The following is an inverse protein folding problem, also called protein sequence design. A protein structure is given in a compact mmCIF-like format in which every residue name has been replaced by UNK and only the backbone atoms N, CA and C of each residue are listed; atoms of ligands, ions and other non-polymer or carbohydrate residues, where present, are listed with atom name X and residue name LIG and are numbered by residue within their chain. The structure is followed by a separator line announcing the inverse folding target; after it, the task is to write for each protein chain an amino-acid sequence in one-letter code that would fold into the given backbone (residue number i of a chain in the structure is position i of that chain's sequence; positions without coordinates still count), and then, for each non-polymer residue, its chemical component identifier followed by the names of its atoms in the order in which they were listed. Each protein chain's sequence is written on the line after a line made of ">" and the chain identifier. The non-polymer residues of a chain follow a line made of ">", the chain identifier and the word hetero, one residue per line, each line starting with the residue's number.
data_IF_034719109352
#
_entry.id   IF_034719109352
#
_cell.length_a   1.000
_cell.length_b   1.000
_cell.length_c   1.000
_cell.angle_alpha   90.00
_cell.angle_beta   90.00
_cell.angle_gamma   90.00
#
_symmetry.space_group_name_H-M   'P 1'
#
loop_
_entity.id
_entity.type
_entity.pdbx_description
1 polymer ?
#
# COMPACT_ATOMS: atom_id res chain seq x y z
N UNK A 1 14.16 3.87 18.42
CA UNK A 1 13.93 3.70 16.96
C UNK A 1 13.61 3.00 16.12
N UNK A 2 12.11 2.71 16.08
CA UNK A 2 11.20 1.80 15.88
C UNK A 2 10.17 2.66 15.21
N UNK A 3 10.09 2.19 14.16
CA UNK A 3 8.90 2.52 13.57
C UNK A 3 7.99 1.84 14.03
N UNK A 4 6.80 2.24 14.52
CA UNK A 4 5.10 1.57 15.21
C UNK A 4 4.08 1.17 14.26
N UNK A 5 3.67 2.09 12.98
CA UNK A 5 2.71 1.83 12.37
C UNK A 5 3.03 2.92 11.28
N UNK A 6 1.40 2.81 9.70
CA UNK A 6 1.92 3.56 8.52
C UNK A 6 0.17 4.29 9.40
N UNK A 7 0.46 5.47 9.36
CA UNK A 7 -0.43 6.18 10.37
C UNK A 7 -1.54 6.65 9.05
N UNK A 8 -1.30 6.47 7.94
CA UNK A 8 -1.82 7.47 6.78
C UNK A 8 -0.39 7.15 5.60
N UNK A 9 -1.97 7.00 4.47
CA UNK A 9 -0.92 7.18 3.11
C UNK A 9 -1.19 8.49 2.33
N UNK A 10 -0.41 9.06 1.63
CA UNK A 10 -1.00 10.35 0.74
C UNK A 10 -0.58 10.09 -0.77
N UNK A 11 -1.90 9.92 -1.88
CA UNK A 11 -2.30 9.61 -2.97
C UNK A 11 -1.90 11.24 -3.46
N UNK A 12 -1.37 11.75 -4.23
CA UNK A 12 -1.31 12.80 -5.44
C UNK A 12 -2.28 12.31 -6.54
N UNK A 13 -3.17 13.03 -6.96
CA UNK A 13 -3.44 12.93 -8.25
C UNK A 13 -4.00 14.30 -9.01
N UNK A 14 -4.27 13.63 -10.30
CA UNK A 14 -4.95 14.95 -11.21
C UNK A 14 -6.39 15.51 -11.31
N UNK A 15 -6.69 14.06 -11.21
CA UNK A 15 -8.26 14.09 -11.19
C UNK A 15 -9.10 13.39 -9.51
N UNK A 16 -8.75 14.82 -8.82
CA UNK A 16 -9.23 14.38 -7.17
C UNK A 16 -10.78 14.16 -7.34
N UNK A 17 -11.93 14.68 -7.87
CA UNK A 17 -13.25 14.47 -7.76
C UNK A 17 -13.34 12.94 -8.39
N UNK A 18 -12.88 12.98 -9.51
CA UNK A 18 -12.77 11.34 -10.15
C UNK A 18 -12.54 10.17 -8.56
N UNK A 19 -11.06 10.49 -8.23
CA UNK A 19 -10.47 9.51 -7.42
C UNK A 19 -10.82 9.46 -6.15
N UNK A 20 -11.41 10.26 -5.62
CA UNK A 20 -12.77 10.64 -4.68
C UNK A 20 -13.38 9.70 -4.42
N UNK A 21 -14.28 9.95 -5.84
CA UNK A 21 -15.59 9.14 -6.23
C UNK A 21 -15.12 7.58 -5.74
N UNK A 22 -14.15 7.16 -6.24
CA UNK A 22 -14.24 5.83 -6.89
C UNK A 22 -14.03 5.30 -4.63
N UNK A 23 -12.54 5.85 -4.44
CA UNK A 23 -12.81 5.57 -3.07
C UNK A 23 -13.77 5.69 -2.34
N UNK A 24 -14.72 6.64 -2.27
CA UNK A 24 -16.06 6.52 -1.57
C UNK A 24 -17.16 5.98 -1.69
N UNK A 25 -17.58 5.96 -3.14
CA UNK A 25 -18.19 4.74 -3.86
C UNK A 25 -18.18 3.60 -4.15
N UNK A 26 -17.05 3.18 -4.32
CA UNK A 26 -16.38 1.84 -5.11
C UNK A 26 -15.85 1.13 -3.89
N UNK A 27 -15.33 2.14 -2.78
CA UNK A 27 -14.81 0.89 -1.71
C UNK A 27 -14.93 1.63 -0.48
N UNK A 28 -15.86 2.16 -0.29
CA UNK A 28 -16.38 2.54 0.90
C UNK A 28 -15.92 3.98 1.26
N UNK A 29 -14.80 4.15 1.30
CA UNK A 29 -14.23 5.23 2.37
C UNK A 29 -15.39 6.26 2.55
N UNK A 30 -15.19 6.76 3.62
CA UNK A 30 -15.88 8.50 3.99
C UNK A 30 -14.97 9.45 4.24
N UNK A 31 -15.49 10.55 3.81
CA UNK A 31 -14.99 11.67 3.66
C UNK A 31 -14.89 12.70 5.01
N UNK A 32 -14.17 12.83 5.58
CA UNK A 32 -14.08 13.17 6.86
C UNK A 32 -13.27 14.54 7.32
N UNK A 33 -12.64 15.12 6.74
CA UNK A 33 -12.10 16.40 6.50
C UNK A 33 -11.59 16.51 5.01
N UNK A 34 -11.63 18.21 4.96
CA UNK A 34 -11.01 18.72 3.57
C UNK A 34 -9.99 19.67 4.33
N UNK A 35 -8.84 20.40 3.92
CA UNK A 35 -7.94 21.24 3.74
C UNK A 35 -7.88 21.74 2.45
N UNK A 36 -7.42 23.24 2.11
CA UNK A 36 -7.37 24.23 1.23
C UNK A 36 -6.26 24.85 1.51
N UNK A 37 -5.49 24.82 0.88
CA UNK A 37 -4.01 25.73 1.17
C UNK A 37 -4.62 26.49 -0.48
N UNK A 38 -2.89 27.40 -0.71
CA UNK A 38 -3.10 28.49 -1.39
C UNK A 38 -2.58 27.35 -3.22
N UNK A 39 -1.73 26.59 -3.19
CA UNK A 39 -1.18 25.17 -4.28
C UNK A 39 -1.59 24.01 -3.86
N UNK A 40 -2.46 23.96 -3.02
CA UNK A 40 -3.12 22.46 -3.12
C UNK A 40 -4.31 22.29 -2.35
N UNK A 41 -5.23 21.64 -2.53
CA UNK A 41 -6.20 21.08 -2.15
C UNK A 41 -6.37 19.43 -1.19
N UNK A 42 -6.48 19.04 -0.08
CA UNK A 42 -6.37 17.51 0.65
C UNK A 42 -7.90 17.02 0.77
N UNK A 43 -8.38 15.95 0.57
CA UNK A 43 -8.92 15.33 1.09
C UNK A 43 -9.06 14.13 2.20
N UNK A 44 -9.12 13.99 3.68
CA UNK A 44 -9.10 13.26 4.19
C UNK A 44 -9.96 11.70 4.03
N UNK A 45 -9.84 10.89 3.84
CA UNK A 45 -10.31 9.79 3.47
C UNK A 45 -10.40 8.63 4.96
N UNK A 46 -11.31 7.81 5.46
CA UNK A 46 -11.37 6.86 6.35
C UNK A 46 -12.21 5.83 5.97
N UNK A 47 -11.82 4.22 7.01
CA UNK A 47 -12.96 3.74 6.57
C UNK A 47 -11.58 2.21 7.59
N UNK A 48 -12.28 1.73 9.16
CA UNK A 48 -12.09 1.37 10.14
C UNK A 48 -10.53 2.04 10.22
N UNK A 49 -9.78 1.80 10.47
CA UNK A 49 -8.11 1.86 11.14
C UNK A 49 -7.59 2.95 9.48
N UNK A 50 -8.26 2.43 8.48
CA UNK A 50 -6.98 2.78 7.14
C UNK A 50 -7.40 4.75 7.09
N UNK A 51 -6.41 5.08 6.47
CA UNK A 51 -6.34 6.47 6.49
C UNK A 51 -5.50 6.82 5.20
N UNK A 52 -6.57 7.63 4.15
CA UNK A 52 -5.65 8.01 2.91
C UNK A 52 -6.01 9.63 2.74
N UNK A 53 -5.11 10.30 2.20
CA UNK A 53 -5.19 11.82 1.83
C UNK A 53 -4.86 11.45 0.33
N UNK A 54 -6.10 12.17 -0.41
CA UNK A 54 -5.95 12.80 -1.67
C UNK A 54 -5.80 14.13 -2.19
N UNK A 55 -4.47 14.54 -2.19
CA UNK A 55 -4.06 15.85 -2.87
C UNK A 55 -4.02 16.29 -4.29
N UNK A 56 -4.35 17.19 -4.54
CA UNK A 56 -4.48 17.83 -5.67
C UNK A 56 -4.82 19.22 -5.45
N UNK A 57 -3.78 19.58 -6.95
CA UNK A 57 -3.19 21.41 -7.16
C UNK A 57 -2.07 21.53 -7.78
N UNK A 58 -1.29 22.43 -8.30
CA UNK A 58 -0.40 23.53 -8.71
C UNK A 58 1.04 22.53 -7.73
N UNK A 59 0.77 22.27 -6.48
CA UNK A 59 1.80 22.20 -5.05
C UNK A 59 2.91 20.96 -5.76
N UNK A 60 1.98 20.07 -6.64
CA UNK A 60 2.48 18.53 -6.35
C UNK A 60 2.14 18.03 -8.10
N UNK A 61 2.62 19.17 -9.17
CA UNK A 61 2.66 19.08 -10.26
C UNK A 61 3.38 18.17 -10.63
N UNK A 62 5.14 18.45 -9.98
CA UNK A 62 6.04 18.15 -10.49
C UNK A 62 5.91 16.30 -9.95
N UNK A 63 5.55 16.21 -9.16
CA UNK A 63 5.18 14.29 -9.41
C UNK A 63 4.46 13.78 -10.13
N UNK A 64 3.57 14.33 -10.70
CA UNK A 64 2.30 14.10 -11.51
C UNK A 64 2.80 13.97 -12.53
N UNK A 65 4.14 14.94 -13.35
CA UNK A 65 4.26 14.58 -14.55
C UNK A 65 5.44 14.38 -14.19
N UNK A 66 6.25 13.42 -13.66
CA UNK A 66 7.24 12.32 -13.70
C UNK A 66 6.01 11.29 -13.48
N UNK A 67 5.50 10.73 -12.37
CA UNK A 67 4.88 9.43 -12.09
C UNK A 67 3.35 9.49 -12.80
N UNK A 68 2.43 11.00 -12.93
CA UNK A 68 0.98 10.24 -12.84
C UNK A 68 0.55 10.28 -11.55
N UNK A 69 -0.84 9.81 -11.29
CA UNK A 69 -1.56 9.63 -10.24
C UNK A 69 -0.80 8.45 -9.00
N UNK A 70 -0.66 8.64 -7.76
CA UNK A 70 0.11 7.82 -7.35
C UNK A 70 0.70 8.18 -6.02
N UNK A 71 1.14 7.21 -4.96
CA UNK A 71 1.44 7.20 -3.55
C UNK A 71 2.83 8.01 -3.33
N UNK A 72 2.50 9.69 -3.37
CA UNK A 72 3.64 10.08 -2.78
C UNK A 72 4.25 10.33 -1.66
N UNK A 73 3.50 10.02 -0.55
CA UNK A 73 4.06 9.66 1.27
C UNK A 73 3.34 8.73 1.80
N UNK A 74 3.94 7.91 2.87
CA UNK A 74 3.71 6.77 3.74
C UNK A 74 3.97 7.56 4.96
N UNK A 75 3.46 8.21 5.86
CA UNK A 75 3.97 8.14 7.18
C UNK A 75 3.81 7.90 8.06
N UNK A 76 4.72 7.97 8.72
CA UNK A 76 5.32 6.44 9.52
C UNK A 76 4.93 7.32 11.21
N UNK A 77 4.84 6.51 12.18
CA UNK A 77 4.67 6.44 13.75
C UNK A 77 5.81 6.32 13.79
N UNK A 78 6.34 6.93 14.91
CA UNK A 78 7.80 6.33 15.51
C UNK A 78 8.12 6.96 17.37
N UNK A 79 8.47 6.05 17.77
CA UNK A 79 8.75 6.33 19.58
C UNK A 79 9.53 8.14 19.72
N UNK A 80 10.60 7.94 18.82
CA UNK A 80 11.61 9.48 18.74
C UNK A 80 11.60 9.99 17.56
N UNK A 81 11.02 10.79 16.81
CA UNK A 81 10.86 11.40 15.44
C UNK A 81 12.09 11.73 15.41
N UNK A 82 12.93 12.10 15.75
CA UNK A 82 13.92 12.72 15.88
C UNK A 82 15.06 12.01 15.61
N UNK A 83 15.41 10.90 16.24
CA UNK A 83 16.41 9.97 16.62
C UNK A 83 15.93 9.16 15.16
N UNK A 84 14.67 8.81 14.63
CA UNK A 84 14.29 8.15 13.26
C UNK A 84 14.83 8.72 12.49
N UNK A 85 14.66 10.00 11.93
CA UNK A 85 15.11 10.90 11.18
C UNK A 85 16.61 11.30 10.80
N UNK A 86 17.40 11.06 11.91
CA UNK A 86 18.42 11.60 11.88
C UNK A 86 19.34 9.94 11.53
N UNK A 87 18.53 8.77 11.88
CA UNK A 87 19.08 7.39 11.58
C UNK A 87 18.98 7.31 9.67
N UNK A 88 17.51 7.93 9.17
CA UNK A 88 17.04 7.58 8.13
C UNK A 88 18.31 8.43 6.76
N UNK A 89 18.70 10.00 7.66
CA UNK A 89 19.93 10.41 6.79
C UNK A 89 20.72 9.54 6.73
N UNK A 90 21.54 8.75 7.68
CA UNK A 90 22.71 8.47 8.27
C UNK A 90 22.71 7.52 7.43
N UNK A 91 21.54 6.80 7.06
CA UNK A 91 21.41 5.33 5.96
C UNK A 91 20.78 5.67 4.08
N UNK A 92 21.21 7.40 4.00
CA UNK A 92 21.35 7.81 2.62
C UNK A 92 19.61 8.84 2.32
N UNK A 93 18.78 8.61 3.55
CA UNK A 93 17.78 9.72 2.88
C UNK A 93 18.20 11.08 3.29
N UNK A 94 17.79 11.80 2.35
CA UNK A 94 17.94 13.27 1.91
C UNK A 94 16.44 13.92 2.92
N UNK A 95 16.51 15.41 3.69
CA UNK A 95 15.24 15.77 4.12
C UNK A 95 14.23 16.62 3.41
N UNK A 96 13.67 16.28 2.89
CA UNK A 96 12.60 16.92 2.02
C UNK A 96 11.47 17.77 3.04
N UNK A 97 11.68 18.65 2.08
CA UNK A 97 10.32 19.98 2.66
C UNK A 97 9.45 19.25 3.33
N UNK A 98 9.02 19.97 4.46
CA UNK A 98 7.93 19.42 5.57
C UNK A 98 6.42 19.80 4.36
N UNK A 99 6.10 19.12 4.04
CA UNK A 99 4.90 19.22 3.65
C UNK A 99 3.38 19.63 4.62
N UNK A 100 3.55 19.02 5.78
CA UNK A 100 2.68 19.37 7.27
C UNK A 100 3.55 19.63 8.53
N UNK A 101 4.65 20.56 8.58
CA UNK A 101 5.22 20.94 9.42
C UNK A 101 6.14 19.80 10.35
N UNK A 102 6.11 18.79 9.82
CA UNK A 102 6.35 16.93 11.06
C UNK A 102 7.65 17.11 9.38
N UNK A 103 8.79 16.41 10.66
CA UNK A 103 10.27 15.78 9.60
C UNK A 103 9.33 14.78 8.62
N UNK A 104 10.08 15.34 7.19
CA UNK A 104 9.74 14.31 5.91
C UNK A 104 10.76 14.18 5.81
N UNK A 105 11.67 12.88 4.91
CA UNK A 105 12.59 11.75 4.80
C UNK A 105 11.91 11.57 3.24
N UNK A 106 13.57 11.50 2.27
CA UNK A 106 13.01 10.61 1.39
C UNK A 106 12.63 9.36 1.37
N UNK A 107 12.03 8.28 0.69
CA UNK A 107 11.95 6.82 0.72
C UNK A 107 12.78 6.64 -0.74
N UNK A 108 11.83 6.05 -1.51
CA UNK A 108 11.74 5.20 -3.13
C UNK A 108 11.30 6.44 -4.00
N UNK A 109 12.03 6.19 -5.15
CA UNK A 109 10.81 6.71 -6.35
C UNK A 109 9.83 7.66 -5.76
N UNK A 110 11.01 8.95 -5.41
CA UNK A 110 9.67 9.77 -5.52
C UNK A 110 8.89 9.87 -4.30
N UNK A 111 8.68 9.04 -3.18
CA UNK A 111 7.86 8.70 -2.35
C UNK A 111 8.89 9.19 -0.89
N UNK A 112 7.97 10.04 -0.22
CA UNK A 112 9.00 10.46 0.89
C UNK A 112 7.69 9.57 2.38
N UNK A 113 8.86 9.64 3.48
CA UNK A 113 8.38 9.04 4.73
C UNK A 113 8.06 10.28 5.70
N UNK A 114 6.72 10.67 5.95
CA UNK A 114 6.41 11.70 6.57
C UNK A 114 6.39 10.73 8.02
N UNK A 115 7.30 11.12 9.29
CA UNK A 115 7.41 11.06 10.76
C UNK A 115 6.65 12.01 11.57
N UNK A 116 5.70 11.01 12.27
CA UNK A 116 5.27 11.56 13.54
C UNK A 116 5.22 10.53 14.78
N UNK A 117 4.67 11.67 15.39
CA UNK A 117 5.32 10.96 17.00
C UNK A 117 4.01 9.51 17.30
N UNK A 118 4.82 8.72 17.90
CA UNK A 118 3.50 7.63 18.44
C UNK A 118 2.52 8.38 19.57
N UNK A 119 1.26 7.95 18.69
CA UNK A 119 0.55 8.97 19.63
C UNK A 119 0.05 8.02 21.03
N UNK A 120 -0.24 8.87 22.18
CA UNK A 120 -0.62 8.10 23.41
C UNK A 120 -2.33 7.86 23.74
N UNK A 121 -3.05 7.93 22.17
CA UNK A 121 -4.63 8.48 22.18
C UNK A 121 -5.04 7.63 21.67
N UNK A 122 -6.42 7.04 22.57
CA UNK A 122 -7.34 5.71 21.69
C UNK A 122 -8.15 6.91 20.58
N UNK A 123 -8.18 7.90 20.15
CA UNK A 123 -8.58 8.46 19.20
C UNK A 123 -8.25 9.11 17.89
N UNK A 124 -8.68 8.54 16.73
CA UNK A 124 -7.26 8.83 15.57
C UNK A 124 -7.77 10.58 15.33
N UNK A 125 -6.42 11.44 15.24
CA UNK A 125 -6.34 12.64 15.02
C UNK A 125 -6.35 13.06 13.97
N UNK A 126 -6.64 14.38 13.24
CA UNK A 126 -6.24 14.81 12.17
C UNK A 126 -5.05 15.09 12.10
N UNK A 127 -4.19 14.47 10.40
CA UNK A 127 -2.86 14.84 10.26
C UNK A 127 -2.76 16.47 10.57
N UNK A 128 -1.23 16.52 11.31
CA UNK A 128 -0.94 17.74 11.49
C UNK A 128 -0.49 18.32 10.03
N UNK A 129 -0.15 20.08 10.04
CA UNK A 129 0.68 21.01 9.08
C UNK A 129 -0.78 20.93 8.16
N UNK A 130 -1.63 21.04 8.76
CA UNK A 130 -2.86 21.46 7.49
C UNK A 130 -4.39 22.02 8.30
N UNK A 131 -4.70 23.45 7.79
CA UNK A 131 -6.07 23.48 8.57
C UNK A 131 -7.28 22.61 7.75
N UNK A 132 -7.38 21.64 8.75
CA UNK A 132 -8.49 21.09 8.52
C UNK A 132 -10.11 21.33 8.58
N UNK A 133 -11.13 21.32 7.87
CA UNK A 133 -12.20 21.35 8.02
C UNK A 133 -12.79 20.36 8.22
N UNK A 134 -13.66 20.04 9.26
CA UNK A 134 -14.43 18.12 9.16
C UNK A 134 -15.67 17.83 8.36
N UNK A 135 -16.06 17.10 7.44
CA UNK A 135 -17.08 16.91 7.26
C UNK A 135 -18.42 17.02 8.35
N UNK A 136 -19.22 17.45 7.91
CA UNK A 136 -20.32 17.61 8.60
C UNK A 136 -21.07 15.94 9.12
N UNK A 137 -21.03 16.03 10.49
CA UNK A 137 -21.71 14.17 10.61
C UNK A 137 -20.65 13.17 10.14
N UNK A 138 -19.66 13.81 9.74
CA UNK A 138 -19.04 12.39 9.48
C UNK A 138 -18.03 11.78 10.82
N UNK A 139 -18.50 10.46 10.67
CA UNK A 139 -17.68 10.03 12.17
C UNK A 139 -16.18 9.98 12.04
N UNK A 140 -15.84 9.42 13.47
CA UNK A 140 -14.15 9.89 13.61
C UNK A 140 -13.65 8.71 12.97
N UNK A 141 -14.18 7.75 13.60
CA UNK A 141 -13.94 6.35 12.83
C UNK A 141 -14.95 5.83 12.03
N UNK A 142 -15.13 5.56 10.83
CA UNK A 142 -16.38 5.19 10.01
C UNK A 142 -16.28 3.86 9.72
N UNK A 143 -17.15 3.03 9.99
CA UNK A 143 -16.78 1.86 9.75
C UNK A 143 -17.24 1.02 8.57
N UNK A 144 -16.72 -0.13 8.05
CA UNK A 144 -16.94 -0.76 6.79
C UNK A 144 -16.46 -2.25 6.48
N UNK A 145 -16.23 -2.46 5.20
CA UNK A 145 -15.46 -3.62 5.11
C UNK A 145 -14.03 -3.40 5.01
N UNK A 146 -13.75 -2.92 4.84
CA UNK A 146 -12.14 -2.73 5.48
C UNK A 146 -11.70 -2.04 6.74
N UNK A 147 -11.04 -2.44 7.64
CA UNK A 147 -10.35 -2.53 8.81
C UNK A 147 -8.83 -1.87 9.32
N UNK A 148 -8.13 -2.01 8.18
CA UNK A 148 -6.65 -1.45 8.09
C UNK A 148 -6.23 -1.42 7.23
N UNK A 149 -5.41 -0.89 6.58
CA UNK A 149 -4.23 -1.27 5.93
C UNK A 149 -3.03 -2.12 6.51
N UNK A 150 -3.25 -3.48 5.44
CA UNK A 150 -2.44 -4.43 5.93
C UNK A 150 -1.05 -4.67 5.50
N UNK A 151 -0.91 -4.19 4.57
CA UNK A 151 0.38 -3.72 3.92
C UNK A 151 0.46 -3.05 2.71
N UNK A 152 1.78 -2.01 1.97
CA UNK A 152 2.28 -1.41 0.93
C UNK A 152 3.20 -2.53 0.40
N UNK A 153 2.52 -2.81 -1.42
CA UNK A 153 3.84 -2.98 -1.99
C UNK A 153 4.68 -2.54 -3.27
N UNK A 154 5.62 -1.93 -2.75
CA UNK A 154 6.60 -1.13 -3.37
C UNK A 154 7.13 -2.51 -4.75
N UNK A 155 6.86 -1.60 -5.84
CA UNK A 155 7.77 -1.66 -7.54
C UNK A 155 9.18 -1.24 -7.43
N UNK A 156 10.35 -1.67 -8.11
CA UNK A 156 11.91 -1.15 -7.66
C UNK A 156 12.17 -1.84 -8.91
N UNK A 157 13.57 -0.67 -9.23
CA UNK A 157 14.49 -1.77 -10.63
C UNK A 157 14.74 -2.94 -9.79
N UNK A 158 15.09 -3.80 -11.28
CA UNK A 158 15.75 -5.16 -10.95
C UNK A 158 16.87 -4.99 -10.34
N UNK A 159 17.50 -6.10 -9.76
CA UNK A 159 18.67 -6.12 -8.48
C UNK A 159 19.12 -4.66 -7.37
N UNK A 160 17.69 -3.79 -7.06
CA UNK A 160 18.06 -3.22 -6.15
C UNK A 160 17.19 -3.11 -4.84
N UNK A 161 16.47 -4.26 -4.69
CA UNK A 161 15.74 -4.45 -3.46
C UNK A 161 16.82 -5.02 -1.76
N UNK A 162 18.27 -5.43 -2.37
CA UNK A 162 19.08 -5.79 -1.17
C UNK A 162 19.13 -4.69 -0.66
N UNK A 163 19.36 -3.68 -1.39
CA UNK A 163 20.14 -1.72 -1.14
C UNK A 163 18.66 -1.10 -0.18
N UNK A 164 17.68 -1.72 -0.97
CA UNK A 164 16.40 -0.83 -0.63
C UNK A 164 15.90 -1.84 0.88
N UNK A 165 15.85 -2.81 1.09
CA UNK A 165 15.99 -3.67 2.26
C UNK A 165 16.65 -3.20 3.14
N UNK A 166 18.25 -3.11 2.81
CA UNK A 166 18.96 -2.52 4.32
C UNK A 166 19.00 -1.01 4.56
N UNK A 167 18.28 -0.48 3.80
CA UNK A 167 17.64 1.05 3.63
C UNK A 167 17.13 1.07 4.54
N UNK A 168 15.98 0.25 4.35
CA UNK A 168 14.92 0.32 5.36
C UNK A 168 14.90 -0.21 7.26
N UNK A 169 15.69 -1.18 6.84
CA UNK A 169 16.61 -2.04 8.10
C UNK A 169 17.04 -0.70 9.39
N UNK A 170 18.51 0.23 8.40
CA UNK A 170 19.04 1.38 9.14
C UNK A 170 18.21 2.45 9.06
N UNK A 171 17.22 2.57 8.74
CA UNK A 171 16.79 4.10 8.17
C UNK A 171 15.68 3.60 9.52
N UNK A 172 14.82 2.82 9.72
CA UNK A 172 13.36 2.72 10.43
C UNK A 172 13.32 1.58 11.45
N UNK A 173 14.33 0.19 11.21
CA UNK A 173 14.69 -0.61 12.22
C UNK A 173 13.20 -1.82 11.75
N UNK A 174 13.13 -2.20 10.41
CA UNK A 174 12.62 -3.13 9.34
C UNK A 174 13.16 -4.33 9.89
N UNK A 175 12.48 -5.33 9.73
CA UNK A 175 13.24 -6.70 9.59
C UNK A 175 12.71 -7.30 8.47
N UNK A 176 13.68 -8.25 7.71
CA UNK A 176 13.29 -8.58 6.19
C UNK A 176 12.72 -9.89 7.11
N UNK A 177 11.20 -10.43 6.15
CA UNK A 177 10.92 -11.68 6.76
C UNK A 177 11.10 -12.96 5.88
N UNK A 178 10.47 -12.58 4.73
CA UNK A 178 10.89 -13.28 3.75
C UNK A 178 11.38 -12.69 2.55
N UNK A 179 12.62 -13.63 1.94
CA UNK A 179 12.87 -13.00 0.61
C UNK A 179 12.66 -14.35 -0.35
N UNK A 180 11.89 -14.04 -1.89
CA UNK A 180 11.18 -15.33 -2.43
C UNK A 180 11.51 -14.63 -3.83
N UNK A 181 11.62 -16.10 -4.73
CA UNK A 181 12.21 -15.80 -6.01
C UNK A 181 10.93 -16.54 -6.80
N UNK A 182 10.21 -15.53 -7.86
CA UNK A 182 8.78 -15.88 -8.35
C UNK A 182 9.30 -16.29 -9.97
N UNK A 183 9.22 -17.45 -10.42
CA UNK A 183 9.50 -17.61 -11.34
C UNK A 183 7.86 -17.97 -12.15
N UNK A 184 7.43 -17.15 -13.58
CA UNK A 184 6.39 -16.95 -13.94
C UNK A 184 6.73 -17.78 -15.86
N UNK A 185 7.46 -18.63 -15.78
CA UNK A 185 7.74 -19.10 -16.56
C UNK A 185 9.08 -18.16 -17.79
N UNK A 186 9.07 -17.67 -18.67
CA UNK A 186 9.51 -16.39 -19.45
C UNK A 186 9.53 -15.02 -18.48
N UNK A 187 9.27 -14.95 -17.56
CA UNK A 187 9.13 -14.09 -16.72
C UNK A 187 9.33 -14.31 -15.27
N UNK A 188 10.60 -13.36 -14.37
CA UNK A 188 10.45 -13.91 -13.07
C UNK A 188 10.56 -12.83 -12.49
N UNK A 189 10.21 -12.69 -11.11
CA UNK A 189 10.88 -11.24 -9.72
C UNK A 189 10.93 -12.13 -9.21
N UNK A 190 11.68 -10.88 -8.10
CA UNK A 190 12.40 -11.28 -6.70
C UNK A 190 11.63 -10.53 -5.50
N UNK A 191 10.90 -10.68 -4.95
CA UNK A 191 9.89 -10.14 -3.50
C UNK A 191 11.20 -9.93 -1.96
N UNK A 192 10.85 -9.12 -1.51
CA UNK A 192 11.17 -9.21 -0.14
C UNK A 192 10.77 -8.46 0.34
N UNK A 193 9.86 -9.52 1.66
CA UNK A 193 8.87 -8.52 3.07
C UNK A 193 9.69 -8.11 3.81
N UNK A 194 9.16 -6.73 4.26
CA UNK A 194 9.73 -6.21 5.56
C UNK A 194 8.73 -5.67 6.80
N UNK A 195 8.93 -6.00 7.81
CA UNK A 195 7.83 -5.23 8.90
C UNK A 195 8.39 -5.15 9.68
N UNK A 196 8.18 -4.18 10.57
CA UNK A 196 8.74 -4.02 11.99
C UNK A 196 8.61 -4.84 13.10
N UNK A 197 8.71 -4.24 14.16
CA UNK A 197 8.75 -5.17 15.40
C UNK A 197 7.30 -5.93 15.50
N UNK A 198 6.23 -5.36 15.68
CA UNK A 198 4.70 -5.60 15.84
C UNK A 198 4.05 -5.62 15.18
N UNK A 199 4.49 -5.79 13.35
CA UNK A 199 4.22 -6.35 12.09
C UNK A 199 2.76 -5.18 11.81
N UNK A 200 2.71 -3.93 12.68
CA UNK A 200 1.84 -2.61 11.96
C UNK A 200 2.43 -1.83 11.10
N UNK A 201 3.23 -1.97 10.12
CA UNK A 201 3.68 -1.72 9.19
C UNK A 201 4.44 -2.47 8.54
N UNK A 202 3.98 -3.12 7.65
CA UNK A 202 4.31 -3.93 6.62
C UNK A 202 4.81 -4.11 4.92
N UNK A 203 5.87 -4.05 4.25
CA UNK A 203 6.36 -3.27 2.97
C UNK A 203 6.35 -4.45 2.58
N UNK A 204 5.92 -4.73 1.39
CA UNK A 204 6.66 -5.73 -0.04
C UNK A 204 7.37 -5.17 -1.10
N UNK A 205 8.39 -5.59 -0.61
CA UNK A 205 9.24 -5.06 -2.06
C UNK A 205 9.59 -5.99 -3.52
N UNK A 206 9.83 -5.31 -4.45
CA UNK A 206 9.27 -6.37 -5.53
C UNK A 206 10.01 -5.91 -6.84
N UNK A 207 10.65 -6.80 -7.43
CA UNK A 207 11.50 -5.86 -8.61
C UNK A 207 11.60 -7.57 -9.36
N UNK A 208 12.36 -6.90 -10.73
CA UNK A 208 12.09 -7.86 -12.17
C UNK A 208 12.89 -8.55 -12.09
N UNK A 209 13.67 -9.89 -12.56
CA UNK A 209 14.80 -10.41 -12.67
C UNK A 209 15.16 -10.45 -13.65
N UNK A 210 16.11 -9.26 -13.91
CA UNK A 210 17.04 -8.60 -15.16
C UNK A 210 17.53 -9.98 -16.39
N UNK A 211 17.27 -11.10 -15.96
CA UNK A 211 17.98 -12.35 -16.27
C UNK A 211 16.86 -12.82 -17.13
N UNK A 212 15.41 -12.06 -17.26
CA UNK A 212 14.19 -13.04 -17.88
C UNK A 212 13.98 -12.09 -18.84
N UNK A 213 12.67 -12.15 -19.42
CA UNK A 213 12.16 -11.19 -20.21
C UNK A 213 11.50 -9.95 -19.61
N UNK A 214 10.96 -9.16 -19.85
CA UNK A 214 10.44 -7.81 -19.58
C UNK A 214 8.87 -8.47 -19.05
N UNK A 215 8.60 -7.84 -18.21
CA UNK A 215 7.01 -8.20 -17.57
C UNK A 215 6.42 -7.28 -17.37
N UNK A 216 5.42 -7.52 -16.23
CA UNK A 216 4.38 -6.99 -15.36
C UNK A 216 5.20 -5.47 -14.76
N UNK A 217 6.50 -6.29 -13.80
CA UNK A 217 6.30 -4.83 -13.24
C UNK A 217 7.75 -3.81 -14.06
N UNK A 218 8.30 -4.11 -15.31
CA UNK A 218 9.25 -3.60 -16.11
C UNK A 218 8.07 -2.64 -16.94
N UNK A 219 7.32 -3.06 -16.91
CA UNK A 219 5.61 -2.40 -17.35
C UNK A 219 5.45 -1.32 -16.73
N UNK A 220 5.05 -1.38 -15.55
CA UNK A 220 4.56 -1.17 -14.62
C UNK A 220 5.73 0.62 -14.06
N UNK A 221 7.27 0.27 -14.42
CA UNK A 221 8.38 1.10 -13.69
C UNK A 221 8.06 2.46 -15.35
N UNK A 222 8.14 1.43 -16.45
CA UNK A 222 7.51 2.24 -17.26
C UNK A 222 6.91 3.47 -17.86
N UNK A 223 5.54 3.02 -16.89
CA UNK A 223 4.27 3.75 -16.83
C UNK A 223 4.59 4.23 -15.85
N UNK A 224 4.57 4.39 -14.57
CA UNK A 224 5.34 5.41 -13.33
C UNK A 224 6.41 5.79 -13.74
N UNK A 225 6.99 5.77 -14.59
CA UNK A 225 8.53 6.73 -14.83
C UNK A 225 9.68 6.01 -13.98
N UNK A 226 9.91 4.93 -13.34
CA UNK A 226 10.56 4.81 -12.12
C UNK A 226 9.96 4.06 -10.92
N UNK A 227 10.86 4.16 -9.89
CA UNK A 227 10.66 2.99 -8.91
C UNK A 227 9.07 3.52 -8.32
N UNK A 228 7.80 2.92 -7.49
CA UNK A 228 6.90 3.50 -7.04
C UNK A 228 5.98 2.55 -5.88
N UNK A 229 4.90 2.28 -5.17
CA UNK A 229 4.29 1.89 -5.06
C UNK A 229 3.08 1.20 -5.76
N UNK A 230 3.16 -0.14 -6.13
CA UNK A 230 2.08 -0.28 -7.25
C UNK A 230 0.68 -0.80 -6.33
N UNK A 231 0.81 -1.29 -4.65
CA UNK A 231 -0.62 -1.48 -4.62
C UNK A 231 -0.33 -1.62 -3.06
N UNK A 232 -1.50 -1.46 -2.45
CA UNK A 232 -2.53 -0.56 -0.66
C UNK A 232 -3.32 -1.82 -0.63
N UNK A 233 -2.50 -2.95 0.13
CA UNK A 233 -3.59 -4.25 0.75
C UNK A 233 -4.29 -3.99 2.14
N UNK A 234 -5.63 -4.13 1.63
CA UNK A 234 -6.53 -3.85 2.81
C UNK A 234 -6.61 -4.66 3.62
N UNK A 235 -6.94 -4.85 4.78
CA UNK A 235 -7.34 -6.30 5.68
C UNK A 235 -9.45 -6.08 6.04
N UNK A 236 -9.73 -7.19 5.70
CA UNK A 236 -10.56 -7.07 5.60
C UNK A 236 -11.25 -8.39 6.50
N UNK A 237 -12.71 -8.16 6.86
CA UNK A 237 -12.69 -9.41 7.40
C UNK A 237 -13.26 -10.83 7.05
N UNK A 238 -14.33 -10.44 5.79
CA UNK A 238 -14.49 -12.05 4.43
C UNK A 238 -14.30 -11.15 3.48
N UNK A 239 -13.72 -11.49 2.84
CA UNK A 239 -12.92 -11.25 1.74
C UNK A 239 -14.13 -11.18 0.51
N UNK A 240 -15.04 -12.29 0.34
CA UNK A 240 -16.23 -12.62 -0.45
C UNK A 240 -17.04 -11.56 -0.62
N UNK A 241 -17.82 -11.27 0.95
CA UNK A 241 -18.97 -10.43 1.25
C UNK A 241 -18.17 -8.76 0.64
N UNK A 242 -16.84 -9.22 0.96
CA UNK A 242 -16.25 -7.15 1.19
C UNK A 242 -16.01 -7.35 -0.51
N UNK A 243 -15.29 -8.73 -1.87
CA UNK A 243 -15.64 -8.42 -2.89
C UNK A 243 -16.58 -7.86 -3.31
N UNK A 244 -17.80 -8.78 -3.22
CA UNK A 244 -19.52 -8.31 -3.83
C UNK A 244 -19.79 -6.86 -3.41
N UNK A 245 -19.41 -6.66 -1.90
CA UNK A 245 -20.29 -5.58 -1.66
C UNK A 245 -19.39 -3.97 -2.54
N UNK A 246 -17.97 -4.27 -2.66
CA UNK A 246 -17.52 -3.52 -3.88
C UNK A 246 -17.76 -3.57 -5.25
N UNK A 247 -18.15 -4.97 -5.75
CA UNK A 247 -18.05 -4.89 -7.18
C UNK A 247 -19.81 -4.72 -7.50
N UNK A 248 -20.67 -4.79 -6.46
CA UNK A 248 -22.38 -3.91 -6.50
C UNK A 248 -21.98 -2.56 -6.58
N UNK A 249 -20.77 -1.94 -5.95
CA UNK A 249 -20.76 -0.38 -6.19
C UNK A 249 -19.76 -0.18 -7.12
N UNK A 250 -19.61 -1.04 -8.26
CA UNK A 250 -18.53 -0.63 -9.30
C UNK A 250 -16.78 -0.84 -9.09
N UNK A 251 -16.69 -0.97 -8.40
CA UNK A 251 -15.26 -1.63 -8.21
C UNK A 251 -14.98 -3.13 -8.80
N UNK A 252 -13.91 -2.85 -9.72
CA UNK A 252 -13.63 -4.31 -10.68
C UNK A 252 -12.22 -4.90 -10.39
N UNK A 253 -12.40 -6.10 -10.25
CA UNK A 253 -11.52 -6.87 -9.47
C UNK A 253 -11.07 -8.08 -10.90
N UNK A 254 -9.53 -8.38 -10.45
CA UNK A 254 -9.07 -9.19 -12.02
C UNK A 254 -9.88 -10.78 -11.40
N UNK A 255 -10.37 -11.13 -12.94
CA UNK A 255 -10.62 -12.57 -12.80
C UNK A 255 -9.23 -13.32 -12.01
N UNK A 256 -9.52 -14.22 -11.20
CA UNK A 256 -8.49 -14.95 -10.61
C UNK A 256 -10.03 -16.58 -11.25
N UNK A 257 -8.47 -17.46 -11.93
CA UNK A 257 -8.74 -18.98 -11.83
C UNK A 257 -10.22 -19.25 -10.90
N UNK A 258 -10.93 -20.49 -11.44
CA UNK A 258 -11.64 -20.78 -10.50
C UNK A 258 -11.04 -21.57 -9.43
N UNK A 259 -9.86 -22.72 -9.72
CA UNK A 259 -9.20 -23.11 -9.15
C UNK A 259 -8.46 -22.64 -8.15
N UNK A 260 -8.13 -21.37 -8.06
CA UNK A 260 -7.71 -20.25 -6.85
C UNK A 260 -8.27 -20.61 -5.91
N UNK A 261 -9.68 -20.18 -5.86
CA UNK A 261 -10.26 -20.05 -4.65
C UNK A 261 -10.46 -21.56 -4.01
N UNK A 262 -10.79 -22.83 -4.84
CA UNK A 262 -10.89 -24.21 -4.37
C UNK A 262 -9.73 -25.04 -4.23
N UNK A 263 -8.76 -24.29 -4.18
CA UNK A 263 -7.14 -24.59 -3.69
C UNK A 263 -6.86 -24.10 -2.29
N UNK A 264 -7.46 -22.88 -2.44
CA UNK A 264 -7.22 -22.11 -0.42
C UNK A 264 -8.41 -22.77 0.23
N UNK A 265 -9.73 -22.91 -0.50
CA UNK A 265 -11.27 -23.30 0.30
C UNK A 265 -10.23 -25.21 1.05
N UNK A 266 -9.29 -25.79 -0.32
CA UNK A 266 -8.56 -27.22 -0.16
C UNK A 266 -7.86 -27.49 1.10
N UNK A 267 -7.17 -26.30 1.41
CA UNK A 267 -6.15 -26.05 2.21
C UNK A 267 -6.50 -25.35 3.63
N UNK A 268 -7.51 -24.53 3.52
CA UNK A 268 -8.47 -24.18 4.52
C UNK A 268 -9.36 -24.92 5.32
N UNK A 269 -9.41 -26.31 4.81
CA UNK A 269 -10.41 -26.88 5.41
C UNK A 269 -9.73 -27.88 5.61
N UNK A 270 -8.74 -28.40 5.07
CA UNK A 270 -7.63 -29.72 5.47
C UNK A 270 -6.99 -29.03 6.71
N UNK A 271 -6.96 -27.92 6.91
CA UNK A 271 -6.66 -27.20 8.43
C UNK A 271 -7.74 -27.41 9.67
N UNK A 272 -8.45 -27.86 9.38
CA UNK A 272 -9.74 -27.65 10.40
C UNK A 272 -9.77 -29.55 11.10
N UNK A 273 -9.14 -30.71 10.21
CA UNK A 273 -9.39 -31.74 10.42
C UNK A 273 -7.60 -32.08 10.74
N UNK A 274 -6.53 -31.58 10.70
CA UNK A 274 -5.37 -31.86 11.01
C UNK A 274 -4.62 -30.95 12.04
N UNK A 275 -3.99 -30.65 12.98
CA UNK A 275 -3.70 -30.15 13.88
C UNK A 275 -3.00 -29.02 13.76
N UNK A 276 -3.56 -28.00 13.02
CA UNK A 276 -2.46 -26.60 13.29
C UNK A 276 -1.31 -26.52 12.25
N UNK A 277 -1.39 -26.60 11.06
CA UNK A 277 -0.44 -25.40 10.24
C UNK A 277 0.25 -24.60 11.14
N UNK A 278 1.37 -24.01 11.59
CA UNK A 278 1.95 -23.48 12.33
C UNK A 278 1.80 -22.10 11.45
N UNK A 279 1.57 -22.24 10.18
CA UNK A 279 1.74 -20.44 9.19
C UNK A 279 0.24 -20.77 9.08
N UNK A 280 -0.79 -19.87 9.47
CA UNK A 280 -2.30 -19.86 8.74
C UNK A 280 -2.32 -19.18 7.08
N UNK A 281 -3.71 -19.57 6.53
CA UNK A 281 -3.85 -19.10 5.67
C UNK A 281 -3.91 -17.75 4.80
N UNK A 282 -3.84 -17.06 3.57
CA UNK A 282 -4.34 -15.76 3.47
C UNK A 282 -5.15 -15.97 1.99
N UNK A 283 -6.11 -15.18 2.35
CA UNK A 283 -6.86 -14.61 1.17
C UNK A 283 -6.74 -13.45 0.21
N UNK A 284 -6.49 -13.57 -1.01
CA UNK A 284 -6.18 -12.39 -1.65
C UNK A 284 -6.88 -11.82 -2.65
N UNK A 285 -7.43 -10.64 -3.44
CA UNK A 285 -7.77 -10.20 -4.37
C UNK A 285 -7.63 -8.73 -4.75
N UNK A 286 -6.90 -8.74 -6.20
CA UNK A 286 -6.36 -7.34 -6.93
C UNK A 286 -7.72 -6.39 -7.18
N UNK A 287 -7.51 -5.37 -7.35
CA UNK A 287 -8.51 -4.77 -7.97
C UNK A 287 -7.89 -4.39 -9.44
N UNK A 288 -8.78 -3.60 -10.60
CA UNK A 288 -7.91 -2.53 -11.70
C UNK A 288 -7.45 -1.66 -10.91
N UNK A 289 -6.56 -1.53 -11.73
CA UNK A 289 -6.15 0.15 -11.82
C UNK A 289 -7.33 1.34 -11.73
N UNK A 290 -7.83 2.11 -11.02
CA UNK A 290 -8.45 3.43 -11.34
C UNK A 290 -8.26 4.66 -12.00
N UNK A 291 -6.72 4.29 -12.26
CA UNK A 291 -6.16 5.75 -12.68
C UNK A 291 -5.61 5.58 -14.03
N UNK A 292 -4.91 6.48 -14.70
CA UNK A 292 -4.86 6.96 -16.53
C UNK A 292 -3.60 5.99 -16.40
N UNK A 293 -3.17 5.84 -15.58
CA UNK A 293 -1.28 5.36 -16.18
C UNK A 293 -1.30 3.85 -15.72
N UNK A 294 -2.69 3.61 -15.10
CA UNK A 294 -2.90 1.68 -14.75
C UNK A 294 -1.42 1.03 -14.11
N UNK A 295 -1.31 2.23 -12.77
CA UNK A 295 0.19 2.01 -12.04
C UNK A 295 -0.48 1.45 -10.42
N UNK A 296 -1.25 2.09 -9.84
CA UNK A 296 -1.31 2.18 -8.66
C UNK A 296 -3.21 1.30 -8.71
N UNK A 297 -2.95 -0.23 -8.09
CA UNK A 297 -3.85 -1.18 -7.64
C UNK A 297 -4.41 -1.06 -6.22
N UNK A 298 -5.20 -2.05 -5.96
CA UNK A 298 -5.89 -1.69 -4.85
C UNK A 298 -5.86 -3.74 -4.29
N UNK A 299 -5.64 -3.79 -3.05
CA UNK A 299 -5.38 -5.34 -2.91
C UNK A 299 -6.82 -5.37 -1.92
N UNK A 300 -7.69 -6.31 -1.65
CA UNK A 300 -8.39 -7.11 -0.23
C UNK A 300 -7.39 -8.73 0.22
N UNK A 301 -7.28 -8.36 2.03
CA UNK A 301 -6.79 -9.21 2.22
C UNK A 301 -7.56 -9.82 3.23
N UNK A 302 -8.20 -11.39 3.38
CA UNK A 302 -8.30 -11.81 4.40
C UNK A 302 -7.49 -12.86 5.41
N UNK A 303 -6.89 -12.78 6.02
CA UNK A 303 -5.84 -13.69 7.31
C UNK A 303 -6.31 -14.79 8.08
N UNK A 304 -6.41 -15.85 7.92
CA UNK A 304 -6.60 -17.08 8.74
C UNK A 304 -5.52 -17.78 9.54
N UNK A 305 -5.26 -16.71 10.47
CA UNK A 305 -3.99 -16.83 11.36
C UNK A 305 -2.62 -16.79 10.59
N UNK A 306 -2.58 -16.43 9.09
CA UNK A 306 -1.35 -16.09 8.63
C UNK A 306 -0.60 -15.12 8.85
N UNK A 307 0.47 -15.21 9.30
CA UNK A 307 1.22 -13.90 9.60
C UNK A 307 2.43 -13.40 8.62
N UNK A 308 2.50 -13.93 7.64
CA UNK A 308 3.10 -13.97 6.62
C UNK A 308 2.91 -14.21 5.15
N UNK A 309 3.48 -13.69 4.07
CA UNK A 309 2.77 -14.39 2.64
C UNK A 309 3.03 -15.84 2.16
N UNK A 310 2.29 -16.65 1.33
CA UNK A 310 2.61 -17.96 1.57
C UNK A 310 3.15 -17.86 -0.30
N UNK A 311 4.30 -18.57 -0.69
CA UNK A 311 4.88 -18.64 -2.33
C UNK A 311 3.80 -19.03 -3.38
N UNK A 312 2.70 -20.03 -2.67
CA UNK A 312 2.53 -20.02 -3.71
C UNK A 312 0.72 -19.32 -4.06
N UNK A 313 0.19 -18.18 -3.47
CA UNK A 313 -0.51 -16.95 -3.59
C UNK A 313 0.30 -16.52 -4.04
N UNK A 314 1.34 -15.77 -4.25
CA UNK A 314 1.60 -14.68 -4.78
C UNK A 314 2.24 -15.40 -6.63
N UNK A 315 2.27 -16.44 -7.05
CA UNK A 315 2.65 -16.78 -8.23
C UNK A 315 1.13 -16.53 -8.91
N UNK A 316 -0.04 -16.75 -8.40
CA UNK A 316 -1.23 -17.31 -8.72
C UNK A 316 -1.69 -15.92 -8.85
N UNK A 317 -1.27 -15.07 -8.29
CA UNK A 317 -2.05 -13.50 -7.87
C UNK A 317 -1.53 -13.07 -9.51
N UNK A 318 0.20 -12.93 -9.44
CA UNK A 318 0.52 -12.77 -10.58
C UNK A 318 0.63 -12.84 -11.60
N UNK A 319 -0.25 -14.37 -12.44
CA UNK A 319 -0.39 -14.58 -13.32
C UNK A 319 -1.69 -14.17 -13.85
N UNK A 320 -2.35 -13.80 -12.33
CA UNK A 320 -3.97 -13.13 -13.08
C UNK A 320 -3.97 -11.66 -13.31
N UNK A 321 -3.00 -11.18 -12.96
CA UNK A 321 -2.48 -9.63 -13.30
C UNK A 321 -1.79 -9.66 -14.83
N UNK A 322 -1.16 -10.92 -15.33
CA UNK A 322 -0.51 -10.96 -16.75
C UNK A 322 -0.79 -11.19 -17.52
N UNK A 323 -2.82 -12.00 -17.46
CA UNK A 323 -3.60 -12.39 -18.12
C UNK A 323 -4.28 -11.07 -18.35
N UNK A 324 -4.76 -10.34 -17.60
CA UNK A 324 -5.46 -8.98 -17.48
C UNK A 324 -4.97 -8.25 -18.29
N UNK A 325 -3.48 -8.44 -18.49
CA UNK A 325 -2.06 -7.00 -19.60
C UNK A 325 -2.66 -7.38 -20.47
N UNK A 326 -2.91 -8.89 -20.88
CA UNK A 326 -2.49 -9.49 -22.10
C UNK A 326 -4.33 -9.65 -22.98
N UNK A 327 -5.05 -9.17 -22.13
CA UNK A 327 -6.75 -9.01 -22.75
C UNK A 327 -6.82 -7.57 -23.07
N UNK A 328 -6.49 -6.81 -22.06
CA UNK A 328 -6.90 -5.55 -22.07
C UNK A 328 -5.96 -4.57 -23.51
#
# INVERSE_FOLDING_TARGET
>A
MAVQEIAYVELYTRNSPAAVDYLTSSLGFTRVADSVLADRSSVLLRQGEAQLILTSGRGIWKFLDEHGDGIADIALTCDEVGATGRAAQAAGAQVCSPRSGDPVVSGFGGVCHTLLPSADSAAPKLPSGRRWTATPGAPTRPVGRVRSLDQVALCLEGGSLAAHADFYQKAFGFTRRSTEHIDLGEQAMDSVVLSNACERAVFTLLAPDRAKDSGQLDAFLARNGGPGVQRLAFLVEDLLAAAHDFRDRGAEFLSTPDTYFQLVAERITGMRDELLEPHGEMLQLFSRSPFERDTLFFELVQRHGARQFGDSNLRSLYEAVERDRLTA
#
